data_IF_073886770403
#
_entry.id   IF_073886770403
#
_cell.length_a   1.000
_cell.length_b   1.000
_cell.length_c   1.000
_cell.angle_alpha   90.00
_cell.angle_beta   90.00
_cell.angle_gamma   90.00
#
_symmetry.space_group_name_H-M   'P 1'
#
loop_
_entity.id
_entity.type
_entity.pdbx_description
1 polymer ?
#
# COMPACT_ATOMS: atom_id res chain seq x y z
N UNK A 1 16.87 -3.19 20.04
CA UNK A 1 15.79 -2.70 20.37
C UNK A 1 14.96 -3.11 19.82
N UNK A 2 13.81 -3.97 20.93
CA UNK A 2 12.76 -4.60 20.32
C UNK A 2 11.60 -3.80 20.28
N UNK A 3 10.56 -4.82 19.47
CA UNK A 3 9.23 -3.96 19.33
C UNK A 3 8.06 -4.00 20.16
N UNK A 4 7.58 -3.61 21.06
CA UNK A 4 6.32 -4.11 21.70
C UNK A 4 5.10 -4.09 21.27
N UNK A 5 4.35 -4.83 20.84
CA UNK A 5 2.96 -4.59 20.96
C UNK A 5 1.95 -4.11 21.98
N UNK A 6 1.62 -3.22 22.29
CA UNK A 6 0.68 -2.77 23.48
C UNK A 6 -0.69 -3.39 23.63
N UNK A 7 -1.08 -3.24 22.36
CA UNK A 7 -2.37 -3.53 22.51
C UNK A 7 -2.63 -4.31 20.90
N UNK A 8 -4.36 -4.28 20.90
CA UNK A 8 -4.96 -5.07 19.74
C UNK A 8 -6.20 -4.88 19.51
N UNK A 9 -6.96 -4.06 18.70
CA UNK A 9 -7.80 -3.95 18.81
C UNK A 9 -8.88 -3.84 17.09
N UNK A 10 -9.80 -4.67 17.07
CA UNK A 10 -10.69 -4.86 15.87
C UNK A 10 -11.03 -3.19 15.86
N UNK A 11 -10.99 -2.47 14.45
CA UNK A 11 -11.58 -0.82 14.24
C UNK A 11 -11.95 -1.10 13.44
N UNK A 12 -12.52 -2.13 12.86
CA UNK A 12 -13.27 -1.91 11.86
C UNK A 12 -13.84 -3.22 10.98
N UNK A 13 -15.12 -3.55 11.22
CA UNK A 13 -15.71 -4.97 10.21
C UNK A 13 -17.93 -4.46 10.13
N UNK A 14 -17.83 -4.73 9.14
CA UNK A 14 -19.40 -4.28 8.84
C UNK A 14 -19.47 -5.48 7.82
N UNK A 15 -19.06 -6.54 8.14
CA UNK A 15 -19.15 -8.18 7.33
C UNK A 15 -18.60 -8.12 5.77
N UNK A 16 -18.18 -7.45 5.51
CA UNK A 16 -17.61 -6.90 4.49
C UNK A 16 -16.38 -7.68 4.05
N UNK A 17 -15.73 -7.79 3.23
CA UNK A 17 -13.88 -7.80 2.95
C UNK A 17 -13.37 -6.26 2.72
N UNK A 18 -12.73 -6.11 4.00
CA UNK A 18 -12.24 -4.85 4.48
C UNK A 18 -10.68 -5.28 4.12
N UNK A 19 -10.40 -4.65 3.74
CA UNK A 19 -8.59 -4.96 3.41
C UNK A 19 -8.08 -3.71 2.76
N UNK A 20 -6.41 -4.15 2.51
CA UNK A 20 -5.34 -3.15 2.15
C UNK A 20 -5.74 -1.56 3.19
N UNK A 21 -4.77 -1.53 4.22
CA UNK A 21 -4.70 -1.09 4.82
C UNK A 21 -3.74 0.17 4.72
N UNK A 22 -3.92 1.45 4.79
CA UNK A 22 -2.34 2.61 5.11
C UNK A 22 -3.19 4.08 6.10
N UNK A 23 -2.02 3.97 6.42
CA UNK A 23 -1.65 4.98 7.70
C UNK A 23 -1.68 6.37 7.67
N UNK A 24 -1.97 7.66 8.25
CA UNK A 24 -1.05 8.73 7.52
C UNK A 24 -1.65 10.03 9.21
N UNK A 25 -0.72 10.74 9.63
CA UNK A 25 -0.69 11.89 10.37
C UNK A 25 -0.84 13.55 9.77
N UNK A 26 -2.03 13.68 9.35
CA UNK A 26 -2.24 15.57 8.87
C UNK A 26 -2.89 16.08 9.65
N UNK A 27 -2.33 17.42 9.80
CA UNK A 27 -2.74 18.43 10.59
C UNK A 27 -4.05 18.33 11.94
N UNK A 28 -2.78 17.26 12.39
CA UNK A 28 -3.43 17.02 14.23
C UNK A 28 -4.61 15.98 14.15
N UNK A 29 -4.42 15.17 12.92
CA UNK A 29 -5.54 13.85 12.72
C UNK A 29 -4.93 12.97 12.62
N UNK A 30 -5.29 11.45 12.88
CA UNK A 30 -4.99 10.61 12.67
C UNK A 30 -5.90 10.02 11.22
N UNK A 31 -5.33 9.31 10.01
CA UNK A 31 -6.17 9.17 9.37
C UNK A 31 -6.03 7.53 8.99
N UNK A 32 -7.19 6.79 8.43
CA UNK A 32 -6.54 5.20 8.16
C UNK A 32 -7.59 4.82 6.74
N UNK A 33 -7.00 4.18 5.89
CA UNK A 33 -7.76 4.21 4.58
C UNK A 33 -7.59 2.80 4.72
N UNK A 34 -8.80 1.91 3.85
CA UNK A 34 -8.81 0.45 3.29
C UNK A 34 -10.15 0.66 2.17
N UNK A 35 -9.80 -0.16 1.62
CA UNK A 35 -10.92 -0.86 0.55
C UNK A 35 -12.32 -1.63 1.58
N UNK A 36 -13.44 -1.31 1.17
CA UNK A 36 -14.68 -2.21 1.80
C UNK A 36 -15.13 -2.75 0.44
N UNK A 37 -15.14 -3.89 0.28
CA UNK A 37 -16.19 -4.89 -0.98
C UNK A 37 -17.22 -5.91 -0.04
N UNK A 38 -18.14 -6.25 -0.51
CA UNK A 38 -19.19 -6.66 0.09
C UNK A 38 -18.87 -8.32 -0.73
N UNK A 39 -18.71 -8.18 -2.09
CA UNK A 39 -18.28 -9.55 -2.96
C UNK A 39 -17.46 -10.28 -2.27
N UNK A 40 -16.16 -9.91 -1.67
CA UNK A 40 -15.10 -10.16 -1.50
C UNK A 40 -14.10 -9.32 -2.10
N UNK A 41 -12.84 -10.56 -2.16
CA UNK A 41 -11.21 -9.88 -2.07
C UNK A 41 -11.02 -10.14 -3.65
N UNK A 42 -11.82 -10.58 -4.39
CA UNK A 42 -11.94 -10.35 -6.19
C UNK A 42 -12.13 -9.08 -7.18
N UNK A 43 -12.40 -8.71 -7.69
CA UNK A 43 -12.59 -7.61 -8.65
C UNK A 43 -13.81 -7.71 -9.05
N UNK A 44 -14.54 -6.53 -7.75
CA UNK A 44 -15.98 -6.17 -7.94
C UNK A 44 -16.30 -4.67 -8.16
N UNK A 45 -16.86 -3.88 -9.16
CA UNK A 45 -17.52 -2.87 -8.90
C UNK A 45 -18.25 -2.12 -7.72
N UNK A 46 -18.63 -3.06 -6.97
CA UNK A 46 -19.31 -3.01 -5.65
C UNK A 46 -18.56 -2.36 -4.46
N UNK A 47 -16.87 -2.45 -4.56
CA UNK A 47 -15.48 -2.04 -3.86
C UNK A 47 -16.19 -0.31 -3.53
N UNK A 48 -15.59 -0.20 -2.23
CA UNK A 48 -15.79 1.63 -2.14
C UNK A 48 -14.33 1.23 -1.43
N UNK A 49 -13.84 2.46 -1.18
CA UNK A 49 -12.59 3.25 -0.38
C UNK A 49 -13.41 3.89 0.71
N UNK A 50 -13.23 3.34 2.07
CA UNK A 50 -13.38 3.89 3.29
C UNK A 50 -12.00 4.82 3.96
N UNK A 51 -12.23 6.04 4.07
CA UNK A 51 -11.43 7.13 4.84
C UNK A 51 -11.95 7.44 6.27
N UNK A 52 -11.08 6.68 7.28
CA UNK A 52 -11.54 6.81 8.86
C UNK A 52 -10.93 7.85 9.29
N UNK A 53 -11.10 8.94 10.42
CA UNK A 53 -10.09 9.75 10.83
C UNK A 53 -10.52 9.56 12.58
N UNK A 54 -9.56 10.00 13.41
CA UNK A 54 -9.15 10.04 14.62
C UNK A 54 -8.41 10.85 15.63
N UNK A 55 -8.45 11.33 16.31
CA UNK A 55 -8.25 12.51 17.02
C UNK A 55 -7.04 11.75 18.46
N UNK A 56 -7.11 10.65 18.64
CA UNK A 56 -6.81 10.09 19.50
C UNK A 56 -6.16 8.70 19.38
N UNK A 57 -6.49 8.18 18.21
CA UNK A 57 -6.04 7.13 17.87
C UNK A 57 -6.94 5.48 18.54
N UNK A 58 -7.83 6.52 18.83
CA UNK A 58 -8.70 4.88 19.81
C UNK A 58 -10.14 5.13 19.32
N UNK A 59 -11.00 6.71 18.80
CA UNK A 59 -12.01 6.83 18.35
C UNK A 59 -12.03 7.09 16.89
N UNK A 60 -12.58 5.95 15.98
CA UNK A 60 -12.47 6.14 15.07
C UNK A 60 -13.69 6.68 14.03
N UNK A 61 -13.40 7.61 13.11
CA UNK A 61 -15.52 8.03 12.17
C UNK A 61 -14.90 7.66 11.08
N UNK A 62 -16.00 7.24 10.07
CA UNK A 62 -15.61 8.15 8.83
C UNK A 62 -15.82 9.34 8.58
N UNK A 63 -14.80 9.62 7.93
CA UNK A 63 -13.93 10.98 7.06
C UNK A 63 -14.87 11.21 5.56
N UNK A 64 -14.82 10.17 5.01
CA UNK A 64 -15.14 10.22 3.51
C UNK A 64 -14.84 8.49 2.73
N UNK A 65 -15.86 8.56 2.11
CA UNK A 65 -15.95 7.27 0.88
C UNK A 65 -15.92 7.32 -0.36
N UNK A 66 -15.84 6.71 -1.37
CA UNK A 66 -15.62 6.89 -2.69
C UNK A 66 -15.40 5.31 -3.50
N UNK A 67 -16.20 5.32 -4.89
CA UNK A 67 -16.24 4.49 -5.63
C UNK A 67 -16.00 5.03 -6.91
N UNK A 68 -15.58 3.87 -7.86
CA UNK A 68 -16.07 4.55 -9.78
C UNK A 68 -16.32 3.81 -10.12
N UNK A 69 -17.77 4.07 -11.13
CA UNK A 69 -18.47 3.45 -11.94
C UNK A 69 -18.00 2.64 -12.55
N UNK A 70 -18.13 0.81 -12.75
CA UNK A 70 -17.82 0.06 -13.45
C UNK A 70 -16.63 -0.14 -13.02
N UNK A 71 -16.20 0.27 -11.96
CA UNK A 71 -14.48 -0.50 -11.58
C UNK A 71 -14.05 -0.52 -9.84
N UNK A 72 -13.37 -1.73 -9.68
CA UNK A 72 -13.20 -1.90 -8.64
C UNK A 72 -11.89 -0.81 -8.34
N UNK A 73 -12.07 -0.10 -6.66
CA UNK A 73 -11.23 1.15 -6.18
C UNK A 73 -10.20 -0.07 -5.57
N UNK A 74 -8.64 -0.20 -5.22
CA UNK A 74 -7.90 -1.31 -4.76
C UNK A 74 -7.05 -0.11 -4.13
N UNK A 75 -6.64 -0.96 -2.90
CA UNK A 75 -5.02 -0.48 -2.95
C UNK A 75 -4.97 0.99 -2.22
N UNK A 76 -5.84 1.76 -1.48
CA UNK A 76 -5.61 2.91 -1.74
C UNK A 76 -4.61 3.35 -0.24
N UNK A 77 -3.80 4.65 -0.66
CA UNK A 77 -2.89 4.95 0.26
C UNK A 77 -2.63 6.74 0.22
N UNK A 78 -2.44 7.22 1.24
CA UNK A 78 -2.60 8.07 1.41
C UNK A 78 -1.04 9.07 0.49
N UNK A 79 -0.94 10.47 0.73
CA UNK A 79 -0.68 11.14 0.38
C UNK A 79 -0.39 12.66 0.99
N UNK A 80 0.18 13.37 2.13
CA UNK A 80 0.34 14.75 2.24
C UNK A 80 1.22 15.07 1.51
N UNK A 81 0.94 16.15 0.45
CA UNK A 81 1.44 17.19 -0.17
C UNK A 81 1.59 18.51 -0.06
N UNK A 82 2.03 19.16 0.30
CA UNK A 82 2.14 20.41 0.51
C UNK A 82 1.11 21.00 1.77
N UNK A 83 -0.04 21.68 1.57
CA UNK A 83 -1.59 21.91 2.96
C UNK A 83 -2.49 20.62 2.10
N UNK A 84 -2.63 19.54 1.80
CA UNK A 84 -3.72 18.85 0.95
C UNK A 84 -3.18 17.44 1.56
N UNK A 85 -4.33 16.56 1.69
CA UNK A 85 -4.30 15.17 1.87
C UNK A 85 -5.18 14.81 0.98
N UNK A 86 -4.06 13.95 -0.16
CA UNK A 86 -4.33 13.23 -0.92
C UNK A 86 -4.77 11.26 -0.50
N UNK A 87 -5.55 10.79 -0.98
CA UNK A 87 -5.47 8.86 -1.52
C UNK A 87 -5.76 9.01 -2.31
N UNK A 88 -5.43 8.07 -2.87
CA UNK A 88 -5.19 7.43 -4.57
C UNK A 88 -5.34 5.73 -3.78
N UNK A 89 -6.00 5.28 -5.26
CA UNK A 89 -6.19 4.06 -5.45
C UNK A 89 -6.54 3.68 -7.32
N UNK A 90 -5.39 2.41 -7.23
CA UNK A 90 -5.59 1.53 -8.81
C UNK A 90 -7.00 1.19 -8.55
N UNK A 91 -7.44 1.03 -10.30
CA UNK A 91 -8.46 0.52 -10.45
C UNK A 91 -8.38 -0.66 -11.42
N UNK A 92 -9.42 -1.44 -11.44
CA UNK A 92 -9.84 -2.89 -12.53
C UNK A 92 -11.01 -2.45 -13.13
N UNK A 93 -10.92 -2.50 -13.94
CA UNK A 93 -11.95 -2.38 -15.05
C UNK A 93 -12.97 -3.78 -14.44
N UNK A 94 -14.19 -3.38 -14.26
CA UNK A 94 -15.14 -4.70 -13.50
C UNK A 94 -16.70 -4.32 -14.09
N UNK A 95 -16.77 -4.02 -15.47
CA UNK A 95 -18.02 -3.94 -16.51
C UNK A 95 -18.52 -5.33 -16.38
N UNK A 96 -18.12 -6.52 -16.03
CA UNK A 96 -18.68 -7.84 -16.36
C UNK A 96 -18.89 -7.98 -18.58
N UNK A 97 -18.44 -7.56 -18.65
CA UNK A 97 -18.44 -7.63 -20.85
C UNK A 97 -16.81 -8.12 -21.19
N UNK A 98 -15.94 -8.37 -20.29
CA UNK A 98 -15.02 -8.74 -21.02
C UNK A 98 -13.71 -9.31 -19.82
N UNK A 99 -12.62 -9.89 -20.17
CA UNK A 99 -11.56 -10.66 -19.42
C UNK A 99 -10.76 -9.07 -19.36
N UNK A 100 -9.99 -9.88 -17.64
CA UNK A 100 -9.50 -8.19 -17.08
C UNK A 100 -8.03 -7.85 -17.77
N UNK A 101 -8.08 -6.73 -17.95
CA UNK A 101 -6.60 -6.83 -18.20
C UNK A 101 -5.72 -5.56 -18.16
N UNK A 102 -4.52 -5.72 -17.35
CA UNK A 102 -3.88 -4.82 -16.83
C UNK A 102 -3.53 -3.33 -17.60
N UNK A 103 -3.97 -3.44 -19.01
CA UNK A 103 -3.81 -1.90 -19.84
C UNK A 103 -5.15 -1.58 -19.50
N UNK A 104 -6.20 -1.82 -18.70
CA UNK A 104 -7.73 -0.99 -18.62
C UNK A 104 -7.40 -0.14 -16.66
N UNK A 105 -6.41 -0.53 -16.48
CA UNK A 105 -6.09 -0.09 -15.45
C UNK A 105 -6.04 1.82 -15.33
N UNK A 106 -6.70 1.89 -14.25
CA UNK A 106 -6.06 3.44 -14.43
C UNK A 106 -6.31 4.40 -12.69
N UNK A 107 -5.32 5.21 -12.52
CA UNK A 107 -5.47 5.63 -11.04
C UNK A 107 -6.31 6.80 -10.96
N UNK A 108 -6.76 6.94 -9.23
CA UNK A 108 -7.75 7.65 -9.18
C UNK A 108 -7.12 8.03 -7.70
N UNK A 109 -7.51 9.50 -7.68
CA UNK A 109 -7.58 10.15 -6.41
C UNK A 109 -8.79 11.10 -5.86
N UNK A 110 -8.77 11.22 -4.54
CA UNK A 110 -9.74 11.97 -3.61
C UNK A 110 -8.57 12.71 -2.91
N UNK A 111 -8.92 14.13 -2.20
CA UNK A 111 -7.88 14.66 -1.49
C UNK A 111 -8.95 15.97 -0.83
N UNK A 112 -8.02 16.42 0.42
CA UNK A 112 -8.79 17.52 1.08
C UNK A 112 -7.72 18.54 1.57
N UNK A 113 -8.35 19.64 2.00
CA UNK A 113 -7.46 20.58 2.80
C UNK A 113 -7.43 20.71 4.30
N UNK A 114 -9.03 20.55 5.09
CA UNK A 114 -9.23 20.72 5.51
C UNK A 114 -9.71 19.25 6.83
N UNK A 115 -9.82 17.85 6.06
CA UNK A 115 -10.06 16.52 6.71
C UNK A 115 -11.66 16.52 6.60
N UNK A 116 -12.39 17.78 6.34
CA UNK A 116 -13.79 17.49 6.33
C UNK A 116 -14.41 17.18 4.76
N UNK A 117 -13.62 18.88 4.18
CA UNK A 117 -14.47 18.41 2.77
C UNK A 117 -13.21 18.13 1.60
N UNK A 118 -13.63 16.93 1.17
CA UNK A 118 -12.87 16.11 0.33
C UNK A 118 -13.67 16.11 -1.46
N UNK A 119 -12.51 16.17 -1.94
CA UNK A 119 -12.79 16.38 -3.97
C UNK A 119 -12.72 15.68 -4.17
N UNK A 120 -12.94 15.06 -5.37
CA UNK A 120 -12.97 13.75 -6.19
C UNK A 120 -14.22 12.88 -5.99
N UNK A 121 -13.39 11.38 -6.11
CA UNK A 121 -12.22 11.22 -6.99
C UNK A 121 -12.52 11.20 -8.53
N UNK A 122 -11.22 12.00 -8.93
CA UNK A 122 -10.61 12.12 -10.66
C UNK A 122 -9.57 11.24 -10.88
N UNK A 123 -9.92 10.89 -12.41
CA UNK A 123 -8.54 9.73 -12.49
C UNK A 123 -7.75 11.09 -12.37
N UNK A 124 -6.22 9.93 -12.53
CA UNK A 124 -4.86 10.60 -12.25
C UNK A 124 -4.50 10.47 -13.57
N UNK A 125 -3.90 11.88 -14.65
CA UNK A 125 -3.56 11.75 -15.86
C UNK A 125 -2.08 11.41 -16.12
N UNK A 126 -1.83 10.62 -16.95
CA UNK A 126 -0.69 10.03 -17.20
C UNK A 126 -0.54 8.62 -16.38
N UNK A 127 -1.57 8.13 -15.55
CA UNK A 127 -1.46 6.73 -14.97
C UNK A 127 -2.60 5.48 -15.47
N UNK A 128 -2.71 5.65 -16.95
CA UNK A 128 -3.41 4.90 -18.04
C UNK A 128 -2.49 3.66 -18.04
N UNK A 129 -2.90 2.59 -17.86
CA UNK A 129 -2.32 1.26 -17.85
C UNK A 129 -1.55 0.61 -16.96
N UNK A 130 -1.25 1.79 -15.73
CA UNK A 130 -0.80 1.47 -14.89
C UNK A 130 -1.82 1.88 -12.84
N UNK A 131 -0.99 -0.19 -12.49
CA UNK A 131 -1.63 -0.33 -10.93
C UNK A 131 -0.75 0.33 -10.35
N UNK A 132 -1.71 1.15 -9.75
CA UNK A 132 -0.99 2.54 -9.07
C UNK A 132 -1.36 1.96 -7.66
N UNK A 133 0.29 2.31 -6.80
CA UNK A 133 -0.12 1.81 -5.46
C UNK A 133 0.39 2.69 -4.19
N UNK A 134 1.89 2.53 -3.84
CA UNK A 134 1.66 3.52 -2.94
C UNK A 134 2.80 4.87 -2.84
N UNK A 135 2.51 5.59 -2.85
CA UNK A 135 2.88 6.95 -3.09
C UNK A 135 3.86 7.88 -1.84
N UNK A 136 4.86 8.62 -2.05
CA UNK A 136 5.92 9.41 -0.80
C UNK A 136 5.84 10.62 -1.62
N UNK A 137 6.15 11.76 -0.72
CA UNK A 137 6.14 13.33 -0.77
C UNK A 137 7.71 13.59 -0.92
N UNK A 138 8.29 14.22 -1.78
CA UNK A 138 9.55 14.77 -1.39
C UNK A 138 9.77 16.28 -2.21
N UNK A 139 10.70 17.18 -2.14
CA UNK A 139 10.65 18.65 -2.34
C UNK A 139 9.16 19.22 -3.11
N UNK A 140 8.35 18.88 -2.23
CA UNK A 140 6.66 19.65 -3.31
C UNK A 140 6.21 18.69 -4.35
N UNK A 141 7.23 17.60 -4.75
CA UNK A 141 6.68 16.69 -5.13
C UNK A 141 5.78 15.36 -5.35
N UNK A 142 4.34 14.51 -5.75
CA UNK A 142 4.29 13.55 -5.40
C UNK A 142 5.08 12.64 -6.38
N UNK A 143 5.20 11.14 -5.63
CA UNK A 143 5.87 10.00 -6.36
C UNK A 143 4.93 9.32 -5.89
N UNK A 144 4.72 8.13 -7.43
CA UNK A 144 3.66 6.81 -6.80
C UNK A 144 4.69 5.47 -7.81
N UNK A 145 4.00 4.42 -6.89
CA UNK A 145 4.84 3.41 -8.18
C UNK A 145 3.83 2.85 -8.56
N UNK A 146 3.98 2.56 -9.76
CA UNK A 146 2.33 2.09 -10.58
C UNK A 146 3.61 0.94 -11.42
N UNK A 147 2.70 -0.29 -11.29
CA UNK A 147 2.96 -1.79 -12.10
C UNK A 147 2.34 -1.35 -13.76
N UNK A 148 3.14 -1.72 -14.41
CA UNK A 148 2.63 -1.80 -16.23
C UNK A 148 3.43 -2.83 -17.04
N UNK A 149 2.71 -2.98 -17.57
CA UNK A 149 3.26 -4.22 -18.99
C UNK A 149 4.36 -3.26 -19.72
N UNK A 150 5.61 -3.31 -19.79
CA UNK A 150 6.33 -2.58 -20.69
C UNK A 150 5.68 -2.41 -22.03
N UNK A 151 5.67 -1.42 -22.86
CA UNK A 151 5.55 -1.12 -23.60
C UNK A 151 3.82 -1.16 -24.21
N UNK A 152 2.62 -1.45 -22.71
CA UNK A 152 1.47 -1.88 -23.27
C UNK A 152 1.71 -3.45 -23.96
N UNK A 153 2.29 -3.86 -23.69
CA UNK A 153 2.13 -5.04 -24.56
C UNK A 153 1.10 -5.94 -24.53
N UNK A 154 0.26 -6.33 -25.11
CA UNK A 154 -0.69 -7.30 -25.56
C UNK A 154 0.04 -8.59 -25.26
N UNK A 155 -0.81 -9.34 -24.51
CA UNK A 155 -0.11 -10.66 -23.58
C UNK A 155 -1.79 -11.86 -23.35
N UNK A 156 -1.85 -12.89 -23.52
CA UNK A 156 -3.00 -13.82 -23.90
C UNK A 156 -2.90 -14.52 -21.75
N UNK A 157 -1.98 -14.88 -21.41
CA UNK A 157 -1.99 -15.14 -19.88
C UNK A 157 -0.96 -14.36 -19.16
N UNK A 158 -1.37 -14.41 -17.88
CA UNK A 158 -0.85 -13.74 -16.78
C UNK A 158 0.48 -14.49 -16.65
N UNK A 159 1.26 -15.44 -17.05
CA UNK A 159 1.79 -16.14 -17.18
C UNK A 159 3.40 -15.19 -17.96
N UNK A 160 2.35 -14.63 -19.39
CA UNK A 160 3.67 -13.87 -20.61
C UNK A 160 3.43 -12.75 -19.70
N UNK A 161 2.50 -12.00 -18.91
CA UNK A 161 2.19 -10.78 -18.81
C UNK A 161 3.79 -10.75 -17.60
N UNK A 162 3.76 -11.37 -16.72
CA UNK A 162 4.99 -11.11 -15.35
C UNK A 162 6.05 -10.77 -15.84
N UNK A 163 6.96 -11.67 -16.75
CA UNK A 163 7.97 -11.18 -17.24
C UNK A 163 8.38 -9.51 -17.29
N UNK A 164 7.17 -9.53 -18.48
CA UNK A 164 7.60 -7.95 -18.99
C UNK A 164 6.55 -6.86 -18.12
N UNK A 165 6.35 -7.32 -16.82
CA UNK A 165 6.06 -6.55 -15.83
C UNK A 165 6.70 -5.58 -15.52
N UNK A 166 6.86 -4.59 -15.42
CA UNK A 166 7.87 -3.20 -14.55
C UNK A 166 6.68 -2.56 -13.58
N UNK A 167 7.80 -2.48 -12.68
CA UNK A 167 7.45 -1.59 -11.23
C UNK A 167 7.46 0.45 -11.99
N UNK A 168 6.81 0.87 -12.24
CA UNK A 168 7.37 2.36 -12.65
C UNK A 168 7.33 3.11 -11.21
N UNK A 169 8.51 4.44 -11.36
CA UNK A 169 8.19 5.64 -10.40
C UNK A 169 7.69 6.78 -11.09
N UNK A 170 6.49 7.00 -11.18
CA UNK A 170 5.84 8.14 -11.20
C UNK A 170 5.84 9.73 -10.82
N UNK A 171 6.08 10.66 -11.60
CA UNK A 171 6.50 11.79 -10.16
C UNK A 171 5.23 12.57 -10.90
N UNK A 172 4.84 13.38 -9.76
CA UNK A 172 3.89 14.87 -10.15
C UNK A 172 4.35 15.94 -9.72
N UNK A 173 4.29 17.15 -9.96
CA UNK A 173 4.23 18.49 -9.40
C UNK A 173 2.90 18.69 -9.04
N UNK A 174 1.56 18.37 -8.68
CA UNK A 174 0.50 18.87 -8.36
C UNK A 174 -0.31 17.68 -7.67
N UNK A 175 0.38 16.18 -7.63
CA UNK A 175 -0.23 14.95 -7.10
C UNK A 175 -1.50 14.69 -8.36
N UNK A 176 -1.61 15.11 -9.35
CA UNK A 176 -2.67 14.60 -10.28
C UNK A 176 -2.49 14.28 -11.69
N UNK A 177 -1.51 14.57 -12.39
CA UNK A 177 -0.69 14.65 -13.51
C UNK A 177 0.82 13.51 -13.24
N UNK A 178 1.12 12.87 -13.61
CA UNK A 178 1.75 11.62 -13.36
C UNK A 178 2.46 11.66 -15.01
N UNK A 179 3.59 11.41 -14.53
CA UNK A 179 4.83 11.31 -15.94
C UNK A 179 5.98 10.11 -14.98
N UNK A 180 6.52 9.22 -15.56
CA UNK A 180 7.49 8.17 -15.49
C UNK A 180 8.51 9.09 -15.03
N UNK A 181 9.24 8.82 -14.05
CA UNK A 181 10.77 9.35 -13.57
C UNK A 181 11.64 8.05 -13.13
N UNK A 182 11.50 6.88 -13.38
CA UNK A 182 12.23 5.98 -13.51
C UNK A 182 11.67 4.56 -13.45
N UNK A 183 12.30 3.62 -13.18
CA UNK A 183 11.59 1.98 -12.93
C UNK A 183 12.33 1.33 -11.55
N UNK A 184 11.99 1.39 -10.33
CA UNK A 184 12.12 0.41 -9.58
C UNK A 184 12.26 -0.74 -9.81
N UNK A 185 11.37 -1.91 -10.62
CA UNK A 185 11.96 -3.03 -11.57
C UNK A 185 11.68 -2.85 -12.69
N UNK A 186 12.34 -3.59 -13.56
CA UNK A 186 12.55 -3.78 -15.23
C UNK A 186 11.72 -5.11 -15.27
N UNK A 187 11.51 -6.12 -14.59
CA UNK A 187 10.92 -7.27 -15.12
C UNK A 187 10.19 -7.66 -13.14
N UNK A 188 8.94 -8.80 -13.55
CA UNK A 188 8.47 -9.13 -12.81
C UNK A 188 8.18 -7.93 -11.33
N UNK A 189 7.79 -6.63 -12.34
CA UNK A 189 7.55 -5.49 -11.20
C UNK A 189 6.47 -5.87 -10.68
N UNK A 190 6.24 -5.32 -9.46
CA UNK A 190 5.13 -5.74 -8.23
C UNK A 190 4.91 -4.32 -7.33
N UNK A 191 3.98 -4.66 -6.52
CA UNK A 191 3.66 -3.04 -5.36
C UNK A 191 4.93 -2.99 -4.84
N UNK A 192 5.34 -1.77 -5.08
CA UNK A 192 6.63 -1.56 -4.18
C UNK A 192 6.06 -0.06 -3.32
N UNK A 193 6.76 -0.53 -1.78
CA UNK A 193 6.79 0.56 -1.29
C UNK A 193 8.12 1.55 -0.87
N UNK A 194 8.24 2.91 -0.62
CA UNK A 194 9.55 3.12 -0.53
C UNK A 194 9.29 4.68 -0.15
N UNK A 195 10.47 5.12 0.40
CA UNK A 195 10.63 6.44 1.36
C UNK A 195 11.96 7.09 1.11
N UNK A 196 11.70 8.33 1.23
CA UNK A 196 13.25 9.09 0.83
C UNK A 196 13.95 9.49 2.25
N UNK A 197 15.26 9.73 1.85
CA UNK A 197 16.28 10.07 2.59
C UNK A 197 16.29 12.02 2.69
N UNK A 198 16.84 12.33 3.33
CA UNK A 198 16.87 14.14 3.00
C UNK A 198 17.44 14.74 2.26
N UNK A 199 18.41 13.45 1.74
CA UNK A 199 19.02 14.04 0.21
C UNK A 199 18.48 14.05 -0.63
N UNK A 200 17.23 13.20 -0.90
CA UNK A 200 16.66 13.00 -1.60
C UNK A 200 16.72 11.51 -2.71
N UNK A 201 17.88 10.61 -1.90
CA UNK A 201 17.61 9.25 -2.39
C UNK A 201 16.42 8.40 -1.75
N UNK A 202 16.17 7.48 -2.49
CA UNK A 202 15.39 6.35 -1.97
C UNK A 202 15.86 5.39 -1.59
N UNK A 203 15.11 4.66 -1.11
CA UNK A 203 14.76 3.31 -0.51
C UNK A 203 13.23 2.55 -0.27
N UNK A 204 13.55 1.58 -0.85
CA UNK A 204 11.79 0.86 -1.43
C UNK A 204 12.60 -0.40 -1.18
N UNK A 205 11.51 -0.91 -0.87
CA UNK A 205 10.74 -3.04 -1.04
C UNK A 205 9.84 -2.71 -2.07
N UNK A 206 10.82 -3.54 -2.74
CA UNK A 206 9.44 -3.88 -3.60
C UNK A 206 9.36 -5.60 -3.93
N UNK A 207 7.74 -5.96 -3.84
CA UNK A 207 7.33 -7.26 -3.88
C UNK A 207 7.59 -7.98 -5.23
N UNK A 208 7.69 -9.18 -5.60
CA UNK A 208 7.70 -9.99 -6.45
C UNK A 208 6.83 -11.27 -6.38
N UNK A 209 7.06 -11.59 -6.97
CA UNK A 209 5.52 -12.78 -7.61
C UNK A 209 6.10 -14.03 -6.56
N UNK A 210 5.30 -14.76 -6.19
CA UNK A 210 5.30 -16.09 -5.09
C UNK A 210 6.00 -16.90 -5.84
N UNK A 211 7.04 -17.13 -5.08
CA UNK A 211 8.11 -18.08 -5.48
C UNK A 211 9.33 -17.56 -5.97
N UNK A 212 9.20 -15.81 -5.78
CA UNK A 212 10.57 -15.19 -5.92
C UNK A 212 10.56 -14.29 -4.56
N UNK A 213 11.73 -14.15 -4.07
CA UNK A 213 11.83 -12.79 -3.58
C UNK A 213 11.93 -11.52 -3.33
N UNK A 214 11.29 -10.88 -2.05
CA UNK A 214 11.74 -8.96 -2.78
C UNK A 214 12.41 -8.80 -2.85
N UNK A 215 12.55 -7.39 -3.75
CA UNK A 215 14.05 -6.58 -3.74
C UNK A 215 14.22 -6.00 -3.01
N UNK A 216 15.24 -5.21 -2.30
CA UNK A 216 15.83 -3.67 -1.65
C UNK A 216 16.11 -2.81 -2.87
N UNK A 217 15.70 -2.10 -3.14
CA UNK A 217 16.15 -1.33 -4.28
C UNK A 217 16.62 0.15 -3.70
N UNK A 218 18.08 0.84 -3.99
CA UNK A 218 18.15 2.01 -3.87
C UNK A 218 18.10 3.40 -4.96
N UNK A 219 18.11 4.07 -5.36
CA UNK A 219 18.52 5.40 -6.27
C UNK A 219 18.62 6.63 -5.84
N UNK A 220 19.13 7.81 -6.48
CA UNK A 220 19.22 8.79 -5.99
C UNK A 220 19.06 9.44 -7.25
N UNK A 221 18.54 11.09 -7.01
CA UNK A 221 17.99 11.66 -7.90
C UNK A 221 19.62 12.11 -9.50
N UNK A 222 18.60 11.83 -10.44
CA UNK A 222 17.18 12.13 -11.40
C UNK A 222 16.69 10.71 -11.58
N UNK A 223 17.15 9.34 -10.65
CA UNK A 223 16.40 8.05 -10.13
C UNK A 223 16.11 7.25 -11.39
N UNK A 224 17.68 7.46 -12.42
CA UNK A 224 17.69 6.84 -13.28
C UNK A 224 18.61 5.19 -13.50
N UNK A 225 19.01 5.11 -12.22
CA UNK A 225 20.56 4.25 -12.23
C UNK A 225 19.87 3.94 -10.65
N UNK A 226 19.56 2.22 -10.70
CA UNK A 226 18.64 2.02 -9.26
C UNK A 226 20.19 0.43 -8.74
N UNK A 227 20.64 0.41 -7.95
CA UNK A 227 20.94 -0.75 -6.97
C UNK A 227 19.83 -1.61 -6.48
N UNK A 228 19.64 -3.02 -7.17
CA UNK A 228 18.59 -3.67 -7.09
C UNK A 228 18.75 -5.17 -6.53
N UNK A 229 18.71 -5.20 -5.21
CA UNK A 229 19.25 -6.52 -4.49
C UNK A 229 17.94 -7.55 -3.66
N UNK A 230 18.22 -8.76 -4.21
CA UNK A 230 16.94 -9.99 -3.77
C UNK A 230 17.21 -10.33 -2.26
N UNK A 231 16.17 -10.00 -1.70
CA UNK A 231 16.26 -10.42 -0.12
C UNK A 231 15.96 -11.78 0.18
N UNK A 232 16.21 -12.54 1.20
CA UNK A 232 15.91 -14.30 1.20
C UNK A 232 14.46 -14.05 1.31
N UNK A 233 13.19 -13.45 1.65
CA UNK A 233 12.26 -14.37 1.62
C UNK A 233 11.09 -13.45 0.66
N UNK A 234 10.09 -13.59 0.30
CA UNK A 234 8.91 -13.02 -0.07
C UNK A 234 8.44 -11.90 0.61
N UNK A 235 7.75 -10.82 0.51
CA UNK A 235 6.85 -10.10 1.45
C UNK A 235 5.73 -9.40 0.74
N UNK A 236 4.69 -9.45 0.89
CA UNK A 236 3.54 -9.76 0.50
C UNK A 236 2.95 -8.52 1.06
N UNK A 237 2.49 -7.49 0.01
CA UNK A 237 1.85 -5.81 0.34
C UNK A 237 2.82 -5.06 1.52
N UNK A 238 3.75 -4.84 0.96
CA UNK A 238 5.14 -4.51 1.47
C UNK A 238 4.52 -2.61 2.31
N UNK A 239 4.84 -2.63 4.02
CA UNK A 239 5.26 -1.46 4.49
C UNK A 239 6.71 -1.39 4.05
N UNK A 240 7.45 -0.03 3.96
CA UNK A 240 8.63 0.50 4.37
C UNK A 240 8.42 1.94 5.00
N UNK A 241 8.94 2.16 6.21
CA UNK A 241 8.35 3.57 7.08
C UNK A 241 9.98 3.57 7.97
N UNK A 242 10.46 5.02 7.73
CA UNK A 242 11.10 5.11 8.78
C UNK A 242 10.54 5.67 10.11
N UNK A 243 11.10 4.99 11.08
CA UNK A 243 10.78 5.07 12.56
C UNK A 243 12.14 5.39 13.34
N UNK A 244 11.78 6.70 13.96
CA UNK A 244 13.23 7.11 14.59
C UNK A 244 14.41 6.92 13.06
N UNK A 245 15.51 6.39 13.72
CA UNK A 245 16.86 6.01 13.02
C UNK A 245 16.59 4.63 12.30
N UNK A 246 15.70 3.66 11.97
CA UNK A 246 15.15 2.66 11.48
C UNK A 246 14.24 2.81 10.68
N UNK A 247 14.68 1.51 9.42
CA UNK A 247 13.44 1.26 8.90
C UNK A 247 12.81 0.07 9.42
N UNK A 248 11.24 0.44 9.60
CA UNK A 248 10.83 -0.45 9.48
C UNK A 248 9.60 -1.49 8.43
N UNK A 249 9.73 -2.37 8.57
CA UNK A 249 9.22 -3.20 7.06
C UNK A 249 8.34 -4.03 7.78
N UNK A 250 7.26 -4.19 7.01
CA UNK A 250 5.86 -5.42 7.63
C UNK A 250 5.32 -5.80 5.84
N UNK A 251 4.61 -6.93 6.18
CA UNK A 251 3.98 -7.74 5.23
C UNK A 251 3.34 -9.07 5.14
N UNK A 252 3.35 -9.79 4.40
CA UNK A 252 2.80 -11.15 4.33
C UNK A 252 4.66 -12.27 4.66
N UNK A 253 3.92 -12.92 5.13
CA UNK A 253 4.90 -13.76 5.58
C UNK A 253 4.51 -15.22 5.51
N UNK A 254 4.79 -15.75 4.27
CA UNK A 254 4.19 -17.64 4.04
C UNK A 254 4.69 -18.20 4.97
N UNK A 255 4.18 -19.23 5.74
CA UNK A 255 4.46 -20.20 6.10
C UNK A 255 4.06 -21.54 5.15
N UNK A 256 4.45 -22.50 5.74
CA UNK A 256 4.50 -23.78 5.18
C UNK A 256 2.50 -24.12 5.11
N UNK A 257 2.27 -25.03 4.29
CA UNK A 257 0.77 -25.82 4.12
C UNK A 257 -0.08 -24.65 3.70
N UNK A 258 0.23 -23.17 2.84
CA UNK A 258 -0.70 -22.14 2.31
C UNK A 258 -1.04 -21.25 3.34
N UNK A 259 0.06 -20.92 4.58
CA UNK A 259 -0.44 -20.63 5.62
C UNK A 259 0.42 -19.43 5.38
N UNK A 260 -0.32 -18.30 5.83
CA UNK A 260 0.23 -16.53 6.01
C UNK A 260 0.28 -16.00 6.77
N UNK A 261 1.01 -15.04 7.58
CA UNK A 261 0.82 -14.42 8.85
C UNK A 261 1.00 -12.94 8.44
N UNK A 262 0.57 -11.70 9.08
CA UNK A 262 1.46 -10.25 8.77
C UNK A 262 2.51 -10.34 9.88
N UNK A 263 3.84 -9.48 9.10
CA UNK A 263 5.21 -9.75 10.19
C UNK A 263 5.67 -8.53 9.73
N UNK A 264 6.51 -8.35 10.76
CA UNK A 264 6.96 -6.77 10.97
C UNK A 264 8.74 -7.30 10.99
N UNK A 265 9.40 -6.39 10.54
CA UNK A 265 10.74 -6.35 10.42
C UNK A 265 11.58 -5.09 10.70
N UNK A 266 12.94 -5.28 11.25
CA UNK A 266 13.44 -4.43 10.64
C UNK A 266 14.26 -4.45 9.54
N UNK A 267 14.88 -3.24 8.79
CA UNK A 267 15.80 -3.64 7.65
C UNK A 267 16.99 -3.29 8.50
N UNK A 268 18.18 -3.88 8.32
CA UNK A 268 19.28 -3.71 9.21
C UNK A 268 20.43 -4.74 8.18
N UNK A 269 21.42 -3.54 7.62
CA UNK A 269 22.61 -4.03 7.21
C UNK A 269 21.63 -5.13 5.36
N UNK A 270 20.82 -4.25 4.68
CA UNK A 270 20.18 -4.85 3.38
C UNK A 270 19.52 -6.26 3.97
N UNK A 271 19.39 -6.45 5.59
CA UNK A 271 18.82 -7.87 5.67
C UNK A 271 17.40 -7.70 6.66
N UNK A 272 16.21 -8.51 6.55
CA UNK A 272 15.57 -8.34 7.14
C UNK A 272 15.45 -9.51 8.28
N UNK A 273 15.24 -8.26 9.66
CA UNK A 273 15.03 -8.99 11.27
C UNK A 273 13.79 -9.29 11.35
N UNK A 274 13.45 -10.69 11.39
CA UNK A 274 12.14 -10.52 12.17
C UNK A 274 11.60 -9.69 13.76
N UNK A 275 10.75 -9.16 14.27
CA UNK A 275 10.47 -8.44 15.15
C UNK A 275 9.60 -8.40 15.69
N UNK A 276 8.35 -9.08 15.40
CA UNK A 276 6.42 -9.10 15.94
C UNK A 276 5.91 -9.82 14.59
N UNK A 277 5.62 -11.21 15.01
CA UNK A 277 3.82 -11.46 14.39
C UNK A 277 2.72 -10.73 14.96
N UNK A 278 2.04 -10.09 13.45
CA UNK A 278 0.78 -9.31 14.10
C UNK A 278 -0.68 -10.33 13.86
N UNK A 279 -1.32 -10.43 14.50
CA UNK A 279 -2.74 -11.59 15.17
C UNK A 279 -3.42 -11.31 14.09
N UNK A 280 -3.08 -12.98 12.95
CA UNK A 280 -3.45 -12.96 11.39
C UNK A 280 -3.60 -14.41 11.04
N UNK A 281 -4.16 -14.45 10.17
CA UNK A 281 -4.55 -15.54 9.27
C UNK A 281 -5.33 -15.55 8.10
N UNK A 282 -6.07 -16.35 7.40
CA UNK A 282 -6.23 -16.74 6.03
C UNK A 282 -5.90 -15.32 4.91
N UNK A 283 -6.70 -14.29 4.33
CA UNK A 283 -6.29 -13.33 3.93
C UNK A 283 -5.74 -12.21 4.74
N UNK A 284 -4.42 -12.01 4.79
CA UNK A 284 -3.93 -10.73 5.43
C UNK A 284 -3.25 -9.93 5.07
N UNK A 285 -2.32 -8.57 5.85
CA UNK A 285 -1.44 -8.18 4.85
C UNK A 285 -1.64 -6.83 5.12
N UNK A 286 -1.13 -6.25 4.15
CA UNK A 286 -1.47 -5.00 3.96
C UNK A 286 -1.05 -3.58 5.46
N UNK A 287 -0.04 -3.98 6.21
CA UNK A 287 0.40 -3.18 6.85
C UNK A 287 0.55 -1.62 6.58
N UNK A 288 -0.40 -0.40 7.63
CA UNK A 288 -0.16 0.99 7.52
C UNK A 288 0.68 1.12 8.68
N UNK A 289 1.31 2.27 8.85
CA UNK A 289 2.50 2.44 10.24
C UNK A 289 2.34 3.87 10.06
N UNK A 290 1.98 4.90 11.48
CA UNK A 290 2.02 5.99 11.40
C UNK A 290 3.03 6.24 12.94
N UNK A 291 4.37 7.41 12.93
CA UNK A 291 4.71 7.11 14.66
C UNK A 291 3.54 8.29 15.44
N UNK A 292 3.29 8.32 16.29
CA UNK A 292 2.31 8.59 16.83
C UNK A 292 3.23 9.41 18.25
N UNK A 293 4.40 9.42 18.18
CA UNK A 293 5.69 9.81 19.04
C UNK A 293 6.85 9.06 19.16
N UNK A 294 7.60 10.00 19.82
CA UNK A 294 9.33 9.00 19.77
C UNK A 294 9.14 8.09 20.84
N UNK A 295 9.81 6.74 19.51
CA UNK A 295 9.50 5.81 19.91
C UNK A 295 8.33 4.67 20.16
N UNK A 296 6.97 5.90 19.80
CA UNK A 296 5.95 4.94 19.82
C UNK A 296 4.99 5.29 18.31
N UNK A 297 4.52 4.33 18.11
CA UNK A 297 3.94 4.31 16.74
C UNK A 297 2.02 3.15 16.52
N UNK A 298 1.86 3.62 15.43
CA UNK A 298 0.53 2.84 15.30
C UNK A 298 0.57 2.52 14.20
N UNK A 299 0.54 0.57 14.12
CA UNK A 299 0.22 -0.21 13.11
C UNK A 299 -1.37 -0.54 12.43
N UNK A 300 -1.91 -0.38 11.33
CA UNK A 300 -2.56 -0.98 10.83
C UNK A 300 -2.57 -2.65 10.13
N UNK A 301 -3.48 -3.45 9.96
CA UNK A 301 -3.22 -4.17 8.91
C UNK A 301 -4.61 -5.12 8.60
N UNK A 302 -4.83 -5.43 7.69
CA UNK A 302 -6.37 -6.75 7.61
C UNK A 302 -6.10 -8.08 7.89
N UNK A 303 -7.15 -8.86 8.61
CA UNK A 303 -7.18 -10.50 8.85
C UNK A 303 -8.53 -10.99 8.36
N UNK A 304 -8.69 -11.69 8.02
CA UNK A 304 -9.65 -12.77 7.70
C UNK A 304 -9.81 -14.16 8.58
N UNK A 305 -9.11 -13.76 9.57
CA UNK A 305 -9.06 -15.04 10.32
C UNK A 305 -9.96 -14.98 11.45
N UNK A 306 -10.88 -14.57 11.86
CA UNK A 306 -11.92 -14.53 12.64
C UNK A 306 -13.57 -14.53 11.64
N UNK A 307 -13.05 -14.79 10.24
CA UNK A 307 -13.81 -14.57 9.39
C UNK A 307 -14.01 -15.57 8.33
N UNK A 308 -14.45 -15.76 6.82
CA UNK A 308 -13.90 -17.11 6.36
C UNK A 308 -12.73 -17.44 6.31
N UNK A 309 -11.50 -17.04 6.88
CA UNK A 309 -10.09 -17.60 6.45
C UNK A 309 -9.52 -17.58 5.44
N UNK A 310 -10.44 -17.22 4.28
CA UNK A 310 -10.01 -17.03 3.15
C UNK A 310 -10.14 -15.99 2.00
N UNK A 311 -10.16 -15.53 1.00
CA UNK A 311 -10.64 -14.12 0.25
C UNK A 311 -11.96 -13.70 0.58
N UNK A 312 -12.68 -14.28 0.94
CA UNK A 312 -14.34 -14.14 0.98
C UNK A 312 -14.88 -13.32 2.30
N UNK A 313 -15.70 -12.64 2.16
CA UNK A 313 -15.82 -12.13 3.00
C UNK A 313 -16.20 -13.12 4.33
N UNK A 314 -16.65 -12.40 5.42
CA UNK A 314 -15.91 -11.10 6.17
C UNK A 314 -14.50 -10.68 6.12
N UNK A 315 -13.57 -9.97 6.01
CA UNK A 315 -12.35 -9.76 6.61
C UNK A 315 -12.59 -7.71 6.79
N UNK A 316 -11.57 -8.37 8.29
CA UNK A 316 -11.30 -7.06 9.57
C UNK A 316 -10.46 -6.40 9.30
N UNK A 317 -10.50 -4.95 9.69
CA UNK A 317 -9.44 -4.06 9.74
C UNK A 317 -9.20 -4.05 11.30
N UNK A 318 -7.80 -4.18 11.97
CA UNK A 318 -7.09 -4.10 13.25
C UNK A 318 -5.98 -3.02 13.31
N UNK A 319 -5.98 -2.56 14.80
CA UNK A 319 -4.82 -1.73 14.82
C UNK A 319 -4.52 -2.34 16.36
N UNK A 320 -2.55 -1.74 16.18
CA UNK A 320 -2.05 -1.65 17.30
C UNK A 320 -1.24 -0.87 17.58
N UNK A 321 -1.06 -0.31 19.16
CA UNK A 321 0.10 0.78 19.23
C UNK A 321 2.08 0.01 19.56
N UNK A 322 2.26 0.10 18.97
CA UNK A 322 4.06 -0.42 19.12
C UNK A 322 4.50 1.05 19.62
N UNK A 323 5.60 0.02 20.62
CA UNK A 323 6.25 0.87 21.36
C UNK A 323 8.13 0.33 21.51
N UNK A 324 8.78 1.27 20.94
CA UNK A 324 10.51 1.03 21.14
C UNK A 324 10.60 -0.11 22.45
N UNK A 325 10.98 -0.74 23.13
CA UNK A 325 11.78 -1.30 23.87
C UNK A 325 13.24 -1.43 24.29
N UNK A 326 14.17 -0.83 24.95
CA UNK A 326 15.43 -0.75 25.14
C UNK A 326 16.21 -2.43 25.10
#
# INVERSE_FOLDING_TARGET
MSVQIQNIRQVYNDGNHNAFTDLVHFKGAYYLTFRSCIDGHMVYDSSRILILHSLDTVHWRLAHAFHVPDRDVRDPHFLALGDALFVYSGTWLADGRREREQNDQQGYGCWTTDGKTWRGPRFLEGTQGHYIWRAAAHEGKAYLCGRRKRGLAPTATMAEARPLTESALLVSDDGLRFQTAGLFQEEYGDETAFCFEPDGAIVALARRPLGMTAQLLRARPPYRDWSRRDLDRNVGGPLLARWGDRYLVGGRKWLDGDRAITMLYWLVDDRLVEIAALPSGGDNSYPGFVETGPGRGLVSWYSSHEGSGVGQAPCAIYLADLALAE
#
